data_IF_655591142825
#
_entry.id   IF_655591142825
#
_cell.length_a   1.000
_cell.length_b   1.000
_cell.length_c   1.000
_cell.angle_alpha   90.00
_cell.angle_beta   90.00
_cell.angle_gamma   90.00
#
_symmetry.space_group_name_H-M   'P 1'
#
loop_
_entity.id
_entity.type
_entity.pdbx_description
1 polymer ?
#
# COMPACT_ATOMS: atom_id res chain seq x y z
N UNK A 1 3.40 21.80 4.69
CA UNK A 1 2.53 21.05 3.66
C UNK A 1 3.44 19.84 3.55
N UNK A 2 4.81 19.82 2.94
CA UNK A 2 5.58 19.09 3.06
C UNK A 2 6.01 18.36 4.22
N UNK A 3 6.21 19.17 4.89
CA UNK A 3 6.94 19.08 6.81
C UNK A 3 5.18 17.54 7.57
N UNK A 4 4.18 17.69 7.01
CA UNK A 4 3.23 16.86 7.65
C UNK A 4 3.73 15.36 6.31
N UNK A 5 3.55 15.34 5.25
CA UNK A 5 4.11 13.99 5.00
C UNK A 5 5.05 13.36 4.80
N UNK A 6 6.00 14.59 5.51
CA UNK A 6 7.70 13.91 6.36
C UNK A 6 7.57 13.25 7.33
N UNK A 7 6.78 14.46 8.15
CA UNK A 7 5.95 13.04 9.84
C UNK A 7 5.60 12.15 9.34
N UNK A 8 4.44 11.68 8.39
CA UNK A 8 3.78 10.24 7.93
C UNK A 8 4.75 9.34 7.42
N UNK A 9 5.56 9.73 7.04
CA UNK A 9 6.83 8.75 5.72
C UNK A 9 8.05 8.65 7.15
N UNK A 10 8.27 9.35 8.26
CA UNK A 10 9.38 8.88 8.94
C UNK A 10 8.41 8.03 9.63
N UNK A 11 6.30 8.11 10.14
CA UNK A 11 6.17 7.16 11.27
C UNK A 11 6.24 5.91 10.98
N UNK A 12 5.90 5.82 9.08
CA UNK A 12 5.39 4.50 8.40
C UNK A 12 6.76 3.98 8.19
N UNK A 13 8.19 4.72 8.38
CA UNK A 13 9.40 4.14 8.19
C UNK A 13 9.69 3.51 9.99
N UNK A 14 9.38 4.13 10.88
CA UNK A 14 9.47 3.24 11.92
C UNK A 14 9.12 1.91 12.24
N UNK A 15 7.55 1.44 11.51
CA UNK A 15 6.72 0.55 11.39
C UNK A 15 7.04 -0.39 10.11
N UNK A 16 8.27 0.04 9.41
CA UNK A 16 8.97 -1.16 8.54
C UNK A 16 8.68 -0.39 7.15
N UNK A 17 7.22 0.09 7.02
CA UNK A 17 6.96 0.38 5.66
C UNK A 17 7.75 1.44 4.37
N UNK A 18 9.45 0.61 4.88
CA UNK A 18 10.35 1.58 3.44
C UNK A 18 10.43 1.81 2.26
N UNK A 19 9.22 0.96 2.06
CA UNK A 19 8.86 1.09 0.46
C UNK A 19 7.70 2.73 -0.17
N UNK A 20 7.19 2.91 1.10
CA UNK A 20 6.68 4.21 1.00
C UNK A 20 7.11 5.41 0.39
N UNK A 21 7.25 6.05 -0.24
CA UNK A 21 8.28 7.69 -0.31
C UNK A 21 7.41 8.59 -1.45
N UNK A 22 7.86 9.50 -1.31
CA UNK A 22 7.61 10.81 -2.02
C UNK A 22 7.15 10.14 -3.64
N UNK A 23 6.10 10.65 -4.31
CA UNK A 23 5.74 10.65 -5.68
C UNK A 23 6.54 11.81 -5.97
N UNK A 24 7.54 11.50 -7.07
CA UNK A 24 8.27 12.46 -7.71
C UNK A 24 7.16 13.30 -8.48
N UNK A 25 6.89 14.78 -8.23
CA UNK A 25 6.29 15.76 -8.91
C UNK A 25 4.43 15.66 -8.03
N UNK A 26 4.19 15.17 -7.50
CA UNK A 26 2.90 14.73 -6.66
C UNK A 26 3.32 15.19 -5.22
N UNK A 27 2.05 15.82 -4.70
CA UNK A 27 1.57 16.04 -3.46
C UNK A 27 1.63 14.36 -2.55
N UNK A 28 1.79 13.46 -2.78
CA UNK A 28 1.71 12.22 -2.71
C UNK A 28 2.57 11.23 -2.50
N UNK A 29 2.28 10.07 -1.61
CA UNK A 29 3.53 9.51 -1.53
C UNK A 29 2.72 7.89 -2.01
N UNK A 30 3.91 6.89 -2.21
CA UNK A 30 3.22 5.87 -2.95
C UNK A 30 4.32 4.68 -2.29
N UNK A 31 4.17 3.62 -2.18
CA UNK A 31 4.91 2.54 -2.11
C UNK A 31 4.26 1.21 -2.18
N UNK A 32 4.96 0.07 -2.10
CA UNK A 32 4.51 -1.45 -2.12
C UNK A 32 4.60 -2.25 -0.59
N UNK A 33 3.92 -2.52 -0.37
CA UNK A 33 3.22 -2.80 1.41
C UNK A 33 2.88 -4.52 0.88
N UNK A 34 3.49 -5.36 2.03
CA UNK A 34 2.66 -7.01 1.77
C UNK A 34 1.26 -6.78 1.86
N UNK A 35 0.78 -8.23 1.19
CA UNK A 35 -0.41 -7.99 1.26
C UNK A 35 -0.98 -9.15 2.73
N UNK A 36 -1.49 -8.75 3.23
CA UNK A 36 -2.11 -9.48 4.29
C UNK A 36 -2.11 -10.57 4.84
N UNK A 37 -2.20 -11.65 5.29
CA UNK A 37 -1.73 -13.26 5.63
C UNK A 37 -3.34 -13.81 4.71
N UNK A 38 -4.63 -13.16 5.41
CA UNK A 38 -5.47 -13.67 5.35
C UNK A 38 -6.05 -13.46 3.49
N UNK A 39 -5.48 -12.38 2.90
CA UNK A 39 -5.62 -11.95 1.73
C UNK A 39 -4.48 -12.81 0.79
N UNK A 40 -3.81 -13.21 1.16
CA UNK A 40 -2.72 -14.14 0.46
C UNK A 40 -3.12 -15.52 -0.22
N UNK A 41 -3.17 -15.62 -1.33
CA UNK A 41 -3.72 -16.64 -2.10
C UNK A 41 -2.55 -17.85 -2.33
N UNK A 42 -3.09 -18.87 -2.08
CA UNK A 42 -2.29 -20.39 -2.50
C UNK A 42 -1.19 -20.26 -3.90
N UNK A 43 0.02 -20.22 -3.39
CA UNK A 43 0.72 -20.48 -5.12
C UNK A 43 0.23 -21.97 -6.07
N UNK A 44 -0.01 -21.47 -7.14
CA UNK A 44 -0.52 -22.35 -8.02
C UNK A 44 1.01 -23.70 -8.26
N UNK A 45 0.49 -24.56 -8.07
CA UNK A 45 1.77 -25.96 -8.38
C UNK A 45 1.14 -26.14 -9.94
N UNK A 46 2.00 -27.22 -10.43
CA UNK A 46 2.61 -27.80 -11.83
C UNK A 46 2.47 -26.58 -12.99
N UNK A 47 1.93 -27.16 -14.10
CA UNK A 47 1.80 -26.17 -15.03
C UNK A 47 1.03 -24.98 -14.93
N UNK A 48 0.07 -25.09 -14.11
CA UNK A 48 -0.69 -23.66 -13.69
C UNK A 48 0.43 -22.37 -13.26
N UNK A 49 1.73 -22.73 -12.38
CA UNK A 49 2.38 -21.85 -12.13
C UNK A 49 3.27 -20.90 -13.11
N UNK A 50 3.16 -21.20 -14.48
CA UNK A 50 3.81 -20.55 -15.29
C UNK A 50 2.51 -19.76 -16.07
N UNK A 51 1.25 -19.76 -15.58
CA UNK A 51 0.81 -18.96 -16.11
C UNK A 51 0.24 -17.56 -15.55
N UNK A 52 0.86 -16.50 -16.04
CA UNK A 52 0.24 -14.72 -15.57
C UNK A 52 -0.68 -14.61 -14.92
N UNK A 53 -1.11 -14.22 -14.04
CA UNK A 53 -2.24 -14.40 -12.91
C UNK A 53 -2.80 -12.52 -13.01
N UNK A 54 -3.73 -12.40 -13.19
CA UNK A 54 -4.28 -10.99 -12.99
C UNK A 54 -5.18 -11.32 -11.72
N UNK A 55 -4.44 -10.50 -10.10
CA UNK A 55 -5.25 -10.78 -9.33
C UNK A 55 -6.49 -9.16 -9.30
N UNK A 56 -7.46 -9.83 -9.09
CA UNK A 56 -8.69 -8.79 -9.10
C UNK A 56 -8.98 -8.00 -7.65
N UNK A 57 -9.44 -7.24 -7.38
CA UNK A 57 -9.34 -6.67 -5.62
C UNK A 57 -8.45 -5.76 -5.71
N UNK A 58 -7.74 -5.28 -6.70
CA UNK A 58 -6.60 -4.00 -6.13
C UNK A 58 -6.81 -3.21 -5.21
N UNK A 59 -8.14 -2.66 -5.41
CA UNK A 59 -8.61 -1.11 -5.21
C UNK A 59 -9.60 -1.91 -3.57
N UNK A 60 -9.20 -3.43 -3.10
CA UNK A 60 -10.14 -3.57 -1.65
C UNK A 60 -9.37 -2.77 -0.66
N UNK A 61 -10.29 -1.94 0.16
CA UNK A 61 -9.68 -0.98 1.01
C UNK A 61 -9.13 -1.92 2.41
N UNK A 62 -9.37 -3.40 2.46
CA UNK A 62 -9.30 -3.82 3.26
C UNK A 62 -7.50 -4.66 3.28
N UNK A 63 -7.21 -4.67 2.01
CA UNK A 63 -5.77 -4.82 1.66
C UNK A 63 -4.55 -3.69 2.12
N UNK A 64 -4.96 -2.98 3.06
CA UNK A 64 -3.99 -1.75 3.70
C UNK A 64 -4.40 -2.11 5.10
N UNK A 65 -3.37 -2.72 5.35
CA UNK A 65 -2.63 -2.61 6.85
C UNK A 65 -3.62 -1.71 8.03
N UNK A 66 -3.62 -2.21 9.12
CA UNK A 66 -4.83 -1.54 9.95
C UNK A 66 -3.89 -0.31 10.75
N UNK A 67 -2.31 -0.96 11.07
CA UNK A 67 -1.63 -0.15 11.74
C UNK A 67 -1.00 1.23 10.38
N UNK A 68 -0.68 0.90 9.16
CA UNK A 68 -0.81 2.06 8.19
C UNK A 68 -1.74 2.58 8.11
N UNK A 69 -3.22 2.47 7.96
CA UNK A 69 -3.90 3.10 7.72
C UNK A 69 -4.19 4.37 8.79
N UNK A 70 -4.07 3.53 10.58
CA UNK A 70 -4.14 4.48 11.50
C UNK A 70 -2.96 5.41 11.36
N UNK A 71 -1.69 5.42 11.05
CA UNK A 71 -0.70 6.10 10.96
C UNK A 71 -1.00 7.31 10.42
N UNK A 72 -1.77 6.74 8.76
CA UNK A 72 -2.24 8.09 7.92
C UNK A 72 -3.24 8.64 8.10
N UNK A 73 -4.58 8.32 8.64
CA UNK A 73 -5.86 9.06 9.07
C UNK A 73 -5.56 9.72 10.13
N UNK A 74 -4.68 9.22 11.22
CA UNK A 74 -5.00 10.45 12.46
C UNK A 74 -4.10 11.61 12.13
N UNK A 75 -3.04 11.73 10.75
CA UNK A 75 -2.73 12.92 10.30
C UNK A 75 -3.43 13.54 9.70
N UNK A 76 -4.86 13.07 9.46
CA UNK A 76 -5.85 13.64 8.38
C UNK A 76 -5.36 13.49 6.71
N UNK A 77 -4.53 12.43 6.29
CA UNK A 77 -4.67 11.97 5.38
C UNK A 77 -5.44 10.77 5.02
N UNK A 78 -5.49 10.19 3.82
CA UNK A 78 -6.20 9.51 3.37
C UNK A 78 -4.59 7.93 2.78
N UNK A 79 -5.35 7.14 2.98
CA UNK A 79 -4.36 5.84 1.91
C UNK A 79 -5.65 4.96 1.37
N UNK A 80 -4.95 4.75 0.35
CA UNK A 80 -5.96 3.93 -0.67
C UNK A 80 -4.91 2.60 -1.55
N UNK A 81 -5.57 1.49 -1.15
CA UNK A 81 -4.86 0.48 -1.80
C UNK A 81 -5.33 0.73 -3.77
N UNK A 82 -3.99 0.78 -4.84
CA UNK A 82 -4.81 1.11 -6.66
C UNK A 82 -4.40 -0.27 -7.17
N UNK A 83 -3.94 -1.26 -6.53
CA UNK A 83 -3.55 -2.37 -7.30
C UNK A 83 -2.97 -3.36 -6.75
N UNK A 84 -2.50 -5.10 -6.80
CA UNK A 84 -2.09 -6.22 -5.94
C UNK A 84 -1.25 -6.51 -7.57
N UNK A 85 -0.39 -7.59 -6.43
CA UNK A 85 0.53 -8.64 -7.44
C UNK A 85 -0.48 -9.92 -5.97
N UNK A 86 0.42 -11.16 -5.53
CA UNK A 86 0.28 -11.92 -4.67
C UNK A 86 0.68 -11.46 -3.67
N UNK A 87 1.97 -10.69 -3.55
CA UNK A 87 2.50 -10.19 -2.54
C UNK A 87 2.84 -8.81 -2.23
N UNK A 88 2.10 -8.50 -2.92
CA UNK A 88 2.45 -6.79 -2.65
C UNK A 88 0.97 -5.99 -3.14
N UNK A 89 0.46 -4.87 -2.36
CA UNK A 89 -0.33 -4.06 -3.05
C UNK A 89 0.19 -2.63 -3.05
N UNK A 90 0.18 -1.96 -4.33
CA UNK A 90 0.62 -0.86 -4.40
C UNK A 90 -0.17 0.01 -3.69
N UNK A 91 0.29 0.99 -2.43
CA UNK A 91 -0.60 2.00 -1.84
C UNK A 91 -0.13 3.07 -2.46
N UNK A 92 -1.46 4.57 -2.13
CA UNK A 92 -1.14 5.58 -2.59
C UNK A 92 -1.56 6.27 -1.12
N UNK A 93 -0.23 7.36 -0.26
CA UNK A 93 -1.26 8.49 0.27
C UNK A 93 -1.22 9.45 0.21
N UNK A 94 -2.39 10.45 0.47
CA UNK A 94 -2.68 11.47 -0.34
C UNK A 94 -3.98 12.30 0.92
N UNK A 95 -3.49 13.14 0.52
CA UNK A 95 -4.56 14.39 1.41
C UNK A 95 -5.81 14.44 1.74
N UNK A 96 -6.37 14.20 0.25
CA UNK A 96 -7.72 14.23 -0.34
C UNK A 96 -8.63 12.71 -0.65
N UNK A 97 -7.44 11.82 -0.64
CA UNK A 97 -7.91 11.00 -1.49
C UNK A 97 -8.13 11.02 -3.08
N UNK A 98 -7.93 10.10 -3.60
CA UNK A 98 -8.14 9.56 -5.35
C UNK A 98 -9.55 9.46 -5.61
#
# INVERSE_FOLDING_TARGET
>A
MTDELDAILADLHELGYDSIGRTEGYREASGRVPVPEEYRREQPTGWRRFVPRVVCGGADPDLVPEDLRAVVETQGWTVQPMGRDRETVLVIVSENGV
#
